data_IF_642246496710
#
_entry.id   IF_642246496710
#
_cell.length_a   1.000
_cell.length_b   1.000
_cell.length_c   1.000
_cell.angle_alpha   90.00
_cell.angle_beta   90.00
_cell.angle_gamma   90.00
#
_symmetry.space_group_name_H-M   'P 1'
#
loop_
_entity.id
_entity.type
_entity.pdbx_description
1 polymer ?
#
# COMPACT_ATOMS: atom_id res chain seq x y z
N UNK A 1 -6.34 4.84 -15.74
CA UNK A 1 -7.93 4.92 -15.35
C UNK A 1 -8.64 6.12 -16.25
N UNK A 2 -9.73 5.81 -16.64
CA UNK A 2 -10.78 6.83 -17.08
C UNK A 2 -11.91 6.31 -16.03
N UNK A 3 -12.61 7.67 -16.26
CA UNK A 3 -13.54 7.71 -15.13
C UNK A 3 -14.56 6.55 -15.21
N UNK A 4 -15.74 6.13 -14.42
CA UNK A 4 -16.41 4.47 -15.12
C UNK A 4 -15.93 3.75 -15.63
N UNK A 5 -14.67 3.14 -14.83
CA UNK A 5 -13.63 2.47 -15.53
C UNK A 5 -13.43 0.68 -14.94
N UNK A 6 -14.14 1.22 -13.11
CA UNK A 6 -14.07 -0.07 -12.58
C UNK A 6 -15.05 0.60 -11.09
N UNK A 7 -15.18 -0.69 -10.28
CA UNK A 7 -15.87 -0.58 -9.03
C UNK A 7 -15.04 0.62 -8.04
N UNK A 8 -13.41 0.80 -8.31
CA UNK A 8 -12.79 1.87 -7.90
C UNK A 8 -13.35 2.93 -8.07
N UNK A 9 -13.16 3.75 -9.34
CA UNK A 9 -13.28 5.08 -10.23
C UNK A 9 -14.95 5.12 -9.61
N UNK A 10 -16.37 4.29 -9.50
CA UNK A 10 -17.41 4.32 -9.58
C UNK A 10 -17.07 4.63 -7.94
N UNK A 11 -16.62 4.07 -6.83
CA UNK A 11 -16.47 5.18 -5.85
C UNK A 11 -16.19 5.88 -5.27
N UNK A 12 -14.72 6.40 -6.17
CA UNK A 12 -14.24 7.40 -5.99
C UNK A 12 -14.89 8.71 -6.34
N UNK A 13 -15.54 8.47 -7.53
CA UNK A 13 -16.84 9.77 -8.12
C UNK A 13 -18.04 9.78 -7.03
N UNK A 14 -18.03 9.23 -6.37
CA UNK A 14 -19.57 8.85 -5.13
C UNK A 14 -18.51 10.16 -3.90
N UNK A 15 -17.56 9.62 -3.76
CA UNK A 15 -16.77 10.49 -2.54
C UNK A 15 -16.91 11.38 -2.50
N UNK A 16 -16.22 12.35 -4.06
CA UNK A 16 -16.14 13.22 -4.52
C UNK A 16 -17.17 14.16 -4.72
N UNK A 17 -18.41 13.45 -4.76
CA UNK A 17 -19.50 14.32 -4.93
C UNK A 17 -19.77 14.33 -6.42
N UNK A 18 -19.14 13.63 -7.14
CA UNK A 18 -19.37 13.62 -8.75
C UNK A 18 -17.91 13.32 -9.64
N UNK A 19 -18.41 12.78 -10.67
CA UNK A 19 -17.20 12.61 -11.82
C UNK A 19 -16.54 14.01 -11.94
N UNK A 20 -15.24 14.14 -12.02
CA UNK A 20 -14.26 14.78 -12.17
C UNK A 20 -12.98 13.93 -12.49
N UNK A 21 -12.69 14.52 -13.51
CA UNK A 21 -11.11 14.25 -14.04
C UNK A 21 -10.16 15.12 -13.85
N UNK A 22 -10.11 16.47 -13.19
CA UNK A 22 -9.49 17.12 -12.72
C UNK A 22 -10.02 17.26 -10.83
N UNK A 23 -9.41 18.39 -10.26
CA UNK A 23 -9.88 18.43 -8.48
C UNK A 23 -10.58 19.77 -9.14
N UNK A 24 -12.22 19.62 -8.62
CA UNK A 24 -13.15 20.55 -8.33
C UNK A 24 -12.65 21.78 -7.75
N UNK A 25 -13.23 23.10 -7.98
CA UNK A 25 -13.19 23.92 -7.18
C UNK A 25 -14.48 25.12 -6.97
N UNK A 26 -15.09 25.01 -5.86
CA UNK A 26 -15.08 24.00 -4.68
C UNK A 26 -15.36 22.63 -5.25
N UNK A 27 -15.17 21.65 -4.15
CA UNK A 27 -15.60 20.35 -4.15
C UNK A 27 -17.11 20.92 -3.90
N UNK A 28 -18.00 19.39 -4.33
CA UNK A 28 -19.47 19.50 -4.28
C UNK A 28 -19.81 19.38 -2.38
N UNK A 29 -20.79 19.79 -1.73
CA UNK A 29 -21.24 19.77 -0.30
C UNK A 29 -21.62 18.30 0.11
N UNK A 30 -21.18 17.44 -0.85
CA UNK A 30 -22.30 16.07 -0.44
C UNK A 30 -20.70 15.44 -0.73
N UNK A 31 -19.84 15.47 -1.02
CA UNK A 31 -18.40 14.94 -0.91
C UNK A 31 -17.80 14.92 0.66
N UNK A 32 -17.05 13.33 1.08
CA UNK A 32 -16.44 13.38 1.56
C UNK A 32 -14.61 13.65 1.96
N UNK A 33 -14.45 13.35 -0.05
CA UNK A 33 -12.55 13.08 -0.74
C UNK A 33 -12.25 14.16 -1.33
N UNK A 34 -11.88 15.14 -0.52
CA UNK A 34 -11.50 17.00 -1.33
C UNK A 34 -9.61 16.55 -1.58
N UNK A 35 -9.46 15.74 -2.08
CA UNK A 35 -7.69 15.86 -2.41
C UNK A 35 -7.30 17.17 -2.88
N UNK A 36 -6.58 18.11 -2.98
CA UNK A 36 -6.08 19.15 -3.10
C UNK A 36 -4.66 19.57 -4.27
N UNK A 37 -3.87 18.47 -3.79
CA UNK A 37 -3.02 18.23 -4.96
C UNK A 37 -3.08 18.56 -6.11
N UNK A 38 -3.21 19.96 -7.07
CA UNK A 38 -3.22 19.78 -7.93
C UNK A 38 -2.09 19.32 -9.42
N UNK A 39 -1.17 18.61 -8.29
CA UNK A 39 -0.18 17.67 -9.37
C UNK A 39 -0.85 16.33 -9.56
N UNK A 40 -1.94 16.30 -8.89
CA UNK A 40 -2.15 14.30 -9.11
C UNK A 40 -3.36 14.43 -10.24
N UNK A 41 -3.34 13.29 -11.00
CA UNK A 41 -4.44 13.41 -12.20
C UNK A 41 -5.24 11.96 -11.07
N UNK A 42 -5.87 11.68 -12.14
CA UNK A 42 -7.60 11.19 -11.63
C UNK A 42 -7.10 9.59 -11.15
N UNK A 43 -5.78 9.13 -11.92
CA UNK A 43 -5.66 7.91 -11.03
C UNK A 43 -4.35 7.86 -9.88
N UNK A 44 -3.62 8.95 -9.42
CA UNK A 44 -2.60 9.48 -8.59
C UNK A 44 -3.97 9.63 -7.21
N UNK A 45 -5.39 10.39 -7.60
CA UNK A 45 -6.32 10.58 -6.63
C UNK A 45 -7.07 9.80 -6.18
N UNK A 46 -6.96 8.19 -6.55
CA UNK A 46 -7.56 7.29 -6.60
C UNK A 46 -6.84 6.42 -5.88
N UNK A 47 -5.30 6.27 -5.76
CA UNK A 47 -4.85 5.85 -4.73
C UNK A 47 -4.34 6.46 -3.41
N UNK A 48 -4.60 7.61 -3.53
CA UNK A 48 -5.07 8.32 -2.16
C UNK A 48 -6.10 7.83 -1.68
N UNK A 49 -6.96 8.03 -2.19
CA UNK A 49 -8.59 7.64 -1.47
C UNK A 49 -8.36 6.09 -1.49
N UNK A 50 -7.49 5.06 -1.82
CA UNK A 50 -7.09 3.81 -1.43
C UNK A 50 -6.31 3.47 -0.16
N UNK A 51 -5.52 4.36 -0.01
CA UNK A 51 -4.53 4.45 1.08
C UNK A 51 -5.58 5.22 2.36
N UNK A 52 -6.44 6.41 2.32
CA UNK A 52 -7.50 6.94 3.23
C UNK A 52 -8.48 5.91 4.13
N UNK A 53 -8.79 4.83 2.79
CA UNK A 53 -9.76 4.24 3.49
C UNK A 53 -8.98 2.79 3.87
N UNK A 54 -7.81 2.39 3.46
CA UNK A 54 -7.49 1.38 4.11
C UNK A 54 -6.97 1.17 5.66
N UNK A 55 -6.45 2.82 5.67
CA UNK A 55 -5.79 3.47 7.18
C UNK A 55 -6.70 3.65 8.31
N UNK A 56 -8.03 4.09 7.50
CA UNK A 56 -9.28 4.22 8.27
C UNK A 56 -9.91 3.07 8.93
N UNK A 57 -9.76 1.98 7.61
CA UNK A 57 -9.86 0.63 7.89
C UNK A 57 -9.18 0.07 9.11
N UNK A 58 -8.03 0.37 9.27
CA UNK A 58 -6.99 -0.61 10.45
C UNK A 58 -7.13 0.32 11.18
N UNK A 59 -8.02 1.50 11.89
CA UNK A 59 -7.94 2.42 12.73
C UNK A 59 -6.13 3.05 12.99
N UNK A 60 -5.48 3.68 12.10
CA UNK A 60 -4.64 4.12 12.15
C UNK A 60 -5.18 5.29 12.29
N UNK A 61 -6.24 6.09 11.48
CA UNK A 61 -6.21 7.20 11.99
C UNK A 61 -7.62 7.94 13.07
N UNK A 62 -8.01 6.65 13.88
CA UNK A 62 -8.63 6.73 14.86
C UNK A 62 -8.63 7.55 16.08
N UNK A 63 -8.07 8.90 15.92
CA UNK A 63 -7.69 9.50 17.11
C UNK A 63 -8.20 10.95 16.75
N UNK A 64 -8.67 11.93 17.83
CA UNK A 64 -9.42 13.04 17.63
C UNK A 64 -8.15 14.21 16.89
N UNK A 65 -7.06 13.66 17.48
CA UNK A 65 -6.21 14.99 16.96
C UNK A 65 -5.89 14.76 15.42
N UNK A 66 -5.38 13.58 14.92
CA UNK A 66 -5.30 13.27 13.45
C UNK A 66 -6.90 13.12 12.41
N UNK A 67 -8.19 13.15 12.95
CA UNK A 67 -9.43 13.33 12.50
C UNK A 67 -9.54 14.76 12.40
N UNK A 68 -8.87 15.73 12.94
CA UNK A 68 -9.05 16.89 13.12
C UNK A 68 -8.32 17.95 12.02
N UNK A 69 -7.18 17.26 11.61
CA UNK A 69 -5.73 17.50 10.84
C UNK A 69 -6.25 17.10 9.50
N UNK A 70 -6.76 16.18 9.31
CA UNK A 70 -7.34 15.89 7.83
C UNK A 70 -8.49 15.74 7.08
N UNK A 71 -9.65 16.50 8.14
CA UNK A 71 -10.79 16.84 8.19
C UNK A 71 -11.73 17.15 6.95
N UNK A 72 -9.92 18.70 6.68
CA UNK A 72 -10.24 19.25 4.96
C UNK A 72 -10.26 18.60 3.57
N UNK A 73 -9.70 17.45 4.06
CA UNK A 73 -9.57 16.23 2.62
C UNK A 73 -9.97 15.17 3.10
N UNK A 74 -10.80 14.43 4.48
CA UNK A 74 -10.63 13.20 4.31
C UNK A 74 -11.84 13.18 5.48
N UNK A 75 -12.81 12.91 5.47
CA UNK A 75 -14.07 12.77 6.86
C UNK A 75 -14.21 11.21 7.18
N UNK A 76 -14.03 10.56 6.57
CA UNK A 76 -14.54 8.82 7.23
C UNK A 76 -13.06 8.59 8.08
N UNK A 77 -12.45 8.42 8.63
CA UNK A 77 -11.10 8.85 9.59
C UNK A 77 -11.16 7.41 10.23
N UNK A 78 -12.06 6.52 10.83
CA UNK A 78 -12.23 5.43 10.71
C UNK A 78 -13.28 4.02 10.53
N UNK A 79 -13.21 3.31 11.03
CA UNK A 79 -14.06 2.18 10.16
C UNK A 79 -15.08 2.00 10.46
N UNK A 80 -15.69 2.46 11.46
CA UNK A 80 -17.31 2.91 11.72
C UNK A 80 -17.79 3.84 10.49
N UNK A 81 -16.76 5.08 10.87
CA UNK A 81 -17.06 5.86 10.25
C UNK A 81 -17.24 5.76 7.97
N UNK A 82 -16.32 4.96 7.82
CA UNK A 82 -15.64 4.34 6.52
C UNK A 82 -17.16 3.43 6.11
N UNK A 83 -17.50 2.54 7.29
CA UNK A 83 -18.79 1.99 6.79
C UNK A 83 -19.84 2.31 6.54
N UNK A 84 -19.91 3.80 7.39
CA UNK A 84 -21.26 4.02 7.05
C UNK A 84 -21.26 5.25 6.13
N UNK A 85 -20.29 5.97 5.54
CA UNK A 85 -20.54 6.91 4.34
C UNK A 85 -19.85 6.53 2.80
N UNK A 86 -18.91 5.57 3.44
CA UNK A 86 -18.16 4.98 1.46
C UNK A 86 -18.56 3.72 1.78
N UNK A 87 -19.69 3.08 1.36
CA UNK A 87 -20.41 2.06 1.44
C UNK A 87 -19.54 1.13 0.85
N UNK A 88 -19.33 1.73 -0.71
CA UNK A 88 -18.74 1.32 -2.17
C UNK A 88 -17.18 0.86 -1.38
N UNK A 89 -16.66 1.70 -0.99
CA UNK A 89 -15.54 1.68 -0.53
C UNK A 89 -14.97 0.57 0.45
N UNK A 90 -15.50 0.31 1.20
CA UNK A 90 -16.15 -0.06 2.40
C UNK A 90 -15.74 -1.45 1.92
N UNK A 91 -16.91 -1.96 0.59
CA UNK A 91 -17.04 -3.08 0.31
C UNK A 91 -16.06 -3.90 -0.45
N UNK A 92 -15.21 -3.06 -1.22
CA UNK A 92 -14.22 -3.12 -2.12
C UNK A 92 -13.20 -3.05 -1.12
N UNK A 93 -12.54 -2.97 -0.27
CA UNK A 93 -11.36 -2.86 0.70
C UNK A 93 -11.79 -4.05 1.50
N UNK A 94 -12.27 -4.94 1.59
CA UNK A 94 -12.81 -5.69 2.58
C UNK A 94 -13.38 -7.01 2.30
N UNK A 95 -13.44 -7.13 0.76
CA UNK A 95 -13.69 -8.23 -0.34
C UNK A 95 -12.33 -9.14 -0.10
N UNK A 96 -12.28 -10.10 0.30
CA UNK A 96 -11.29 -11.08 0.66
C UNK A 96 -11.08 -11.87 -0.88
N UNK A 97 -11.60 -11.28 -1.68
CA UNK A 97 -11.28 -11.75 -3.00
C UNK A 97 -9.87 -10.93 -3.63
N UNK A 98 -10.02 -9.85 -3.00
CA UNK A 98 -8.48 -8.79 -3.51
C UNK A 98 -7.60 -8.92 -2.57
N UNK A 99 -7.57 -10.24 -1.55
CA UNK A 99 -6.29 -10.12 -0.81
C UNK A 99 -5.56 -8.73 0.10
N UNK A 100 -6.77 -7.88 0.39
CA UNK A 100 -5.84 -6.43 0.24
C UNK A 100 -5.69 -6.60 2.15
N UNK A 101 -3.89 -6.24 2.47
CA UNK A 101 -4.05 -6.54 3.97
C UNK A 101 -5.30 -5.59 4.86
N UNK A 102 -5.39 -6.19 5.90
CA UNK A 102 -6.46 -5.49 6.82
C UNK A 102 -6.23 -4.96 8.36
N UNK A 103 -4.66 -5.56 8.12
CA UNK A 103 -4.12 -5.17 9.60
C UNK A 103 -2.77 -4.55 9.49
N UNK A 104 -2.52 -3.27 10.19
CA UNK A 104 -1.47 -2.43 10.27
C UNK A 104 -0.05 -3.23 10.46
N UNK A 105 0.64 -3.17 10.05
CA UNK A 105 2.16 -3.67 10.80
C UNK A 105 2.06 -3.19 12.22
N UNK A 106 2.67 -4.06 13.02
CA UNK A 106 2.68 -3.79 14.28
C UNK A 106 4.37 -3.18 14.43
N UNK A 107 5.36 -2.95 13.31
CA UNK A 107 6.88 -2.29 13.53
C UNK A 107 7.50 -3.09 14.20
N UNK A 108 7.11 -4.62 14.69
CA UNK A 108 7.99 -5.60 14.92
C UNK A 108 9.17 -6.32 13.87
N UNK A 109 9.96 -5.53 13.46
CA UNK A 109 10.93 -6.43 12.11
C UNK A 109 12.15 -7.10 12.98
N UNK A 110 11.87 -7.74 14.00
CA UNK A 110 12.67 -8.39 14.50
C UNK A 110 12.13 -10.16 14.38
N UNK A 111 12.91 -11.07 13.80
CA UNK A 111 12.49 -12.49 13.52
C UNK A 111 12.51 -12.98 14.72
N UNK A 112 12.49 -13.93 15.18
CA UNK A 112 12.46 -14.46 16.36
C UNK A 112 13.47 -15.58 16.39
N UNK A 113 14.44 -15.58 16.60
CA UNK A 113 15.99 -16.08 16.79
C UNK A 113 15.53 -17.71 17.41
N UNK A 114 14.95 -18.13 17.93
CA UNK A 114 14.37 -18.80 18.29
C UNK A 114 14.36 -20.50 17.28
N UNK A 115 13.78 -19.85 16.42
CA UNK A 115 13.52 -21.42 15.14
C UNK A 115 15.12 -21.21 13.90
N UNK A 116 15.78 -20.35 14.06
CA UNK A 116 17.25 -20.70 13.43
C UNK A 116 17.98 -21.77 13.75
N UNK A 117 17.59 -22.85 13.50
CA UNK A 117 18.71 -23.75 13.74
C UNK A 117 19.31 -23.90 12.41
N UNK A 118 20.56 -23.89 12.68
CA UNK A 118 21.63 -23.84 11.71
C UNK A 118 20.95 -25.32 9.97
N UNK A 119 20.18 -24.51 9.63
CA UNK A 119 20.49 -25.26 8.22
C UNK A 119 21.34 -26.05 7.63
N UNK A 120 21.94 -26.95 7.55
CA UNK A 120 22.63 -27.99 6.66
C UNK A 120 23.48 -27.07 5.65
N UNK A 121 24.63 -27.92 6.27
CA UNK A 121 25.95 -26.58 6.00
C UNK A 121 26.33 -26.98 4.52
N UNK A 122 25.69 -28.28 3.57
CA UNK A 122 25.56 -28.43 2.08
C UNK A 122 23.95 -27.57 1.84
N UNK A 123 24.49 -26.42 1.49
CA UNK A 123 23.38 -25.54 0.28
C UNK A 123 23.87 -25.38 -1.32
N UNK A 124 23.06 -25.36 -1.79
CA UNK A 124 23.71 -25.34 -3.30
C UNK A 124 22.55 -23.89 -3.30
N UNK A 125 23.26 -23.06 -4.36
CA UNK A 125 22.96 -21.69 -4.80
C UNK A 125 21.97 -21.94 -5.85
N UNK A 126 21.01 -21.44 -5.80
CA UNK A 126 19.56 -21.45 -6.62
C UNK A 126 19.44 -20.33 -7.50
N UNK A 127 19.90 -19.17 -7.29
CA UNK A 127 19.65 -18.16 -7.90
C UNK A 127 21.16 -16.91 -7.55
N UNK A 128 21.65 -15.90 -8.04
CA UNK A 128 21.82 -15.03 -8.45
C UNK A 128 21.72 -13.74 -8.49
N UNK A 129 21.02 -12.77 -7.48
CA UNK A 129 20.35 -11.82 -8.19
C UNK A 129 21.00 -9.96 -7.57
N UNK A 130 21.34 -9.22 -8.41
CA UNK A 130 21.42 -8.21 -8.08
C UNK A 130 20.73 -7.25 -6.69
N UNK A 131 20.91 -6.01 -6.64
CA UNK A 131 20.58 -5.00 -5.77
C UNK A 131 18.97 -4.80 -5.92
N UNK A 132 18.74 -5.23 -7.47
CA UNK A 132 17.10 -5.09 -7.65
C UNK A 132 16.60 -5.83 -7.89
N UNK A 133 16.81 -7.56 -7.79
CA UNK A 133 16.35 -8.60 -7.68
C UNK A 133 16.70 -9.16 -8.91
N UNK A 134 16.60 -8.86 -9.96
CA UNK A 134 17.51 -8.89 -11.41
C UNK A 134 18.25 -10.27 -11.54
N UNK A 135 18.21 -11.40 -12.08
CA UNK A 135 18.87 -13.01 -12.32
C UNK A 135 20.45 -12.09 -12.70
N UNK A 136 21.54 -12.38 -12.44
CA UNK A 136 22.84 -12.18 -13.21
C UNK A 136 23.87 -12.99 -12.92
N UNK A 137 25.12 -13.26 -13.52
CA UNK A 137 25.92 -14.29 -12.95
C UNK A 137 26.91 -13.63 -12.39
N UNK A 138 28.27 -13.94 -11.70
CA UNK A 138 28.94 -13.37 -10.38
C UNK A 138 29.82 -12.48 -11.43
N UNK A 139 29.61 -11.25 -11.34
CA UNK A 139 29.90 -9.96 -11.50
C UNK A 139 31.02 -9.39 -10.96
N UNK A 140 32.21 -8.81 -11.01
CA UNK A 140 33.07 -7.95 -9.94
C UNK A 140 32.49 -6.47 -10.19
N UNK A 141 32.99 -5.99 -9.31
CA UNK A 141 32.83 -4.68 -8.40
C UNK A 141 31.67 -4.37 -8.45
N UNK A 142 30.36 -5.62 -8.63
CA UNK A 142 29.04 -4.97 -7.81
C UNK A 142 28.68 -6.03 -6.73
N UNK A 143 27.48 -5.64 -5.90
CA UNK A 143 26.80 -6.31 -4.82
C UNK A 143 25.96 -7.63 -5.17
N UNK A 144 26.08 -8.51 -5.13
CA UNK A 144 25.47 -9.91 -5.52
C UNK A 144 24.71 -10.46 -4.09
N UNK A 145 23.61 -10.73 -4.20
CA UNK A 145 22.78 -11.95 -3.64
C UNK A 145 22.78 -13.06 -4.25
N UNK A 146 23.48 -13.83 -3.35
CA UNK A 146 22.86 -16.00 -3.52
C UNK A 146 21.85 -16.17 -2.51
N UNK A 147 21.00 -16.74 -3.37
CA UNK A 147 20.17 -17.39 -2.95
C UNK A 147 20.32 -18.99 -2.78
N UNK A 148 20.12 -19.71 -1.81
CA UNK A 148 20.39 -20.94 -1.25
C UNK A 148 19.22 -21.85 -1.31
N UNK A 149 18.81 -23.46 -1.76
CA UNK A 149 17.54 -24.11 -1.69
C UNK A 149 17.49 -24.34 -0.73
N UNK A 150 18.24 -24.21 0.69
CA UNK A 150 17.58 -24.12 1.74
C UNK A 150 17.07 -22.39 3.13
N UNK A 151 16.52 -21.31 1.55
CA UNK A 151 16.28 -20.08 1.74
C UNK A 151 17.25 -19.37 2.97
N UNK A 152 18.42 -19.72 3.08
CA UNK A 152 19.38 -18.66 3.40
C UNK A 152 20.00 -17.67 2.31
N UNK A 153 20.15 -16.70 2.45
CA UNK A 153 21.05 -15.88 1.27
C UNK A 153 22.23 -15.06 2.13
N UNK A 154 22.79 -15.24 0.88
CA UNK A 154 24.36 -14.61 1.11
C UNK A 154 24.47 -13.33 0.36
N UNK A 155 25.34 -11.97 0.99
CA UNK A 155 25.58 -11.42 0.02
C UNK A 155 27.12 -11.05 0.22
N UNK A 156 27.88 -11.12 -1.42
CA UNK A 156 29.20 -11.14 -2.09
C UNK A 156 29.23 -9.74 -2.43
N UNK A 157 30.54 -9.05 -2.44
CA UNK A 157 31.40 -8.30 -3.31
C UNK A 157 32.35 -8.70 -4.26
N UNK A 158 32.91 -9.02 -4.68
CA UNK A 158 33.49 -9.87 -5.88
C UNK A 158 34.27 -8.20 -6.29
N UNK A 159 35.82 -7.73 -5.75
CA UNK A 159 36.75 -7.08 -6.31
C UNK A 159 37.51 -7.55 -7.66
N UNK A 160 38.54 -6.62 -7.79
CA UNK A 160 39.39 -7.05 -8.66
C UNK A 160 40.62 -7.29 -8.08
#
# INVERSE_FOLDING_TARGET
>A
MQANSSLMSDAMDVARGGQFMTIPNPYPASAWYHYDDWTCNYECMMIEYMYWAIVSYMGILDDAQTAQGISNEWEPYNATLLQSTDILMYALITDTQYKLPLLAPDGNYCPNTSSVSEINTNRQVVRITDVLGRETKENKNQTLFYLYDNGSVEKKIIIE
#
